data_IF_987182157211
#
_entry.id   IF_987182157211
#
_cell.length_a   1.000
_cell.length_b   1.000
_cell.length_c   1.000
_cell.angle_alpha   90.00
_cell.angle_beta   90.00
_cell.angle_gamma   90.00
#
_symmetry.space_group_name_H-M   'P 1'
#
loop_
_entity.id
_entity.type
_entity.pdbx_description
1 polymer ?
#
# COMPACT_ATOMS: atom_id res chain seq x y z
N UNK A 1 28.86 -11.06 7.06
CA UNK A 1 27.63 -10.92 7.57
C UNK A 1 27.12 -9.82 6.99
N UNK A 2 27.50 -8.51 7.46
CA UNK A 2 27.00 -7.15 7.33
C UNK A 2 27.28 -7.09 5.46
N UNK A 3 28.03 -7.42 5.03
CA UNK A 3 28.39 -7.30 4.04
C UNK A 3 27.83 -8.23 3.13
N UNK A 4 27.11 -9.01 3.68
CA UNK A 4 25.84 -10.06 2.77
C UNK A 4 24.74 -9.36 2.92
N UNK A 5 24.11 -8.50 3.99
CA UNK A 5 23.25 -7.79 4.13
C UNK A 5 22.87 -6.56 3.34
N UNK A 6 24.10 -5.84 2.85
CA UNK A 6 24.29 -4.79 2.52
C UNK A 6 24.52 -5.09 1.17
N UNK A 7 24.97 -6.04 0.19
CA UNK A 7 24.62 -6.42 -1.10
C UNK A 7 23.57 -6.77 -1.35
N UNK A 8 22.61 -8.06 -1.02
CA UNK A 8 21.58 -8.17 -0.73
C UNK A 8 20.75 -6.81 -0.59
N UNK A 9 20.47 -5.94 -0.22
CA UNK A 9 20.18 -4.46 -0.12
C UNK A 9 20.62 -3.57 -1.83
N UNK A 10 21.64 -3.92 -1.68
CA UNK A 10 22.04 -2.88 -3.48
C UNK A 10 21.48 -3.62 -3.97
N UNK A 11 21.06 -5.11 -4.78
CA UNK A 11 20.59 -5.69 -5.30
C UNK A 11 18.93 -5.43 -5.55
N UNK A 12 18.28 -5.52 -4.28
CA UNK A 12 16.81 -4.97 -4.19
C UNK A 12 17.05 -3.78 -4.72
N UNK A 13 17.31 -3.04 -4.17
CA UNK A 13 17.12 -1.40 -4.48
C UNK A 13 17.64 -0.98 -5.82
N UNK A 14 18.32 -2.23 -6.60
CA UNK A 14 18.41 -2.12 -8.38
C UNK A 14 17.33 -2.47 -8.76
N UNK A 15 16.84 -3.89 -8.17
CA UNK A 15 15.18 -4.16 -8.98
C UNK A 15 14.29 -3.04 -8.63
N UNK A 16 14.53 -2.26 -7.97
CA UNK A 16 13.01 -1.49 -7.64
C UNK A 16 13.43 -0.47 -8.73
N UNK A 17 14.95 0.17 -8.45
CA UNK A 17 15.49 1.27 -9.60
C UNK A 17 14.84 0.90 -10.63
N UNK A 18 14.78 -0.06 -11.70
CA UNK A 18 14.65 -0.86 -13.00
C UNK A 18 13.25 -0.86 -12.96
N UNK A 19 12.32 -1.37 -12.20
CA UNK A 19 11.11 -1.22 -12.16
C UNK A 19 10.58 0.10 -12.35
N UNK A 20 10.94 0.97 -11.56
CA UNK A 20 10.80 2.49 -11.49
C UNK A 20 10.59 3.25 -12.52
N UNK A 21 12.10 2.66 -13.22
CA UNK A 21 12.07 2.93 -15.00
C UNK A 21 12.00 3.07 -15.51
N UNK A 22 10.83 1.32 -15.70
CA UNK A 22 9.81 0.68 -16.30
C UNK A 22 8.51 1.14 -16.65
N UNK A 23 8.17 1.13 -15.23
CA UNK A 23 6.67 1.77 -14.99
C UNK A 23 5.92 2.30 -14.50
N UNK A 24 7.12 3.47 -13.36
CA UNK A 24 7.10 4.88 -12.95
C UNK A 24 7.05 4.27 -11.11
N UNK A 25 6.95 2.74 -10.97
CA UNK A 25 6.63 2.51 -9.62
C UNK A 25 6.92 0.89 -9.82
N UNK A 26 7.60 0.35 -8.41
CA UNK A 26 7.98 -0.82 -8.13
C UNK A 26 6.53 -1.37 -7.21
N UNK A 27 6.22 -2.47 -6.54
CA UNK A 27 4.57 -3.10 -6.20
C UNK A 27 6.06 -3.86 -4.85
N UNK A 28 5.81 -3.71 -3.99
CA UNK A 28 6.80 -4.39 -2.79
C UNK A 28 5.29 -5.49 -1.95
N UNK A 29 5.32 -6.89 -1.68
CA UNK A 29 4.96 -7.43 -1.00
C UNK A 29 5.59 -7.69 0.09
N UNK A 30 4.85 -7.97 1.12
CA UNK A 30 5.55 -7.93 2.61
C UNK A 30 4.44 -9.71 3.26
N UNK A 31 4.83 -10.21 2.98
CA UNK A 31 4.29 -11.60 4.18
C UNK A 31 4.72 -11.75 5.74
N UNK A 32 3.91 -12.37 5.84
CA UNK A 32 3.65 -12.43 7.49
C UNK A 32 4.84 -13.64 7.26
N UNK A 33 6.16 -13.36 8.17
CA UNK A 33 7.40 -14.75 8.86
C UNK A 33 6.40 -15.69 10.07
N UNK A 34 7.11 -16.31 9.98
CA UNK A 34 6.80 -17.63 11.09
C UNK A 34 6.77 -16.98 12.12
N UNK A 35 7.52 -15.90 12.45
CA UNK A 35 8.17 -15.35 14.11
C UNK A 35 6.80 -14.44 14.14
N UNK A 36 6.01 -13.85 13.26
CA UNK A 36 4.99 -12.80 13.44
C UNK A 36 4.03 -13.35 14.00
N UNK A 37 3.34 -12.36 14.86
CA UNK A 37 1.76 -12.96 15.74
C UNK A 37 1.14 -13.66 14.59
N UNK A 38 0.55 -14.56 15.54
CA UNK A 38 -0.65 -15.38 14.13
C UNK A 38 -1.79 -14.34 13.90
N UNK A 39 -2.07 -13.24 13.96
CA UNK A 39 -3.32 -12.43 13.94
C UNK A 39 -2.05 -11.28 12.26
N UNK A 40 -1.06 -11.23 11.99
CA UNK A 40 -0.94 -10.25 11.21
C UNK A 40 -0.94 -10.34 10.04
N UNK A 41 -0.95 -10.08 9.16
CA UNK A 41 -1.34 -9.99 7.96
C UNK A 41 -0.81 -9.35 6.89
N UNK A 42 -0.27 -9.59 5.66
CA UNK A 42 0.43 -9.84 4.45
C UNK A 42 0.04 -7.81 4.13
N UNK A 43 0.90 -7.19 3.81
CA UNK A 43 0.85 -6.07 3.00
C UNK A 43 1.44 -6.18 1.67
N UNK A 44 0.97 -5.31 0.80
CA UNK A 44 1.92 -4.79 -0.74
C UNK A 44 1.52 -3.04 -0.76
N UNK A 45 2.34 -2.13 -1.16
CA UNK A 45 2.63 -0.92 -1.09
C UNK A 45 3.84 -0.76 -2.56
N UNK A 46 3.72 0.36 -3.24
CA UNK A 46 4.25 1.12 -4.08
C UNK A 46 5.79 2.11 -3.74
N UNK A 47 6.67 1.82 -4.42
CA UNK A 47 7.78 2.71 -4.14
C UNK A 47 7.71 3.45 -5.40
N UNK A 48 7.94 4.94 -5.68
CA UNK A 48 8.06 5.01 -6.57
C UNK A 48 7.17 6.73 -7.20
N UNK A 49 6.19 6.99 -6.36
CA UNK A 49 5.21 7.68 -6.49
C UNK A 49 5.47 8.80 -5.76
N UNK A 50 6.07 8.89 -4.47
CA UNK A 50 7.08 10.12 -4.22
C UNK A 50 7.72 11.07 -4.76
N UNK A 51 8.55 10.23 -5.77
CA UNK A 51 9.56 10.87 -6.94
C UNK A 51 8.40 11.65 -8.03
N UNK A 52 7.04 11.21 -7.73
CA UNK A 52 6.64 11.88 -8.95
C UNK A 52 5.50 13.23 -8.14
N UNK A 53 6.08 13.08 -6.87
CA UNK A 53 5.38 14.10 -6.11
C UNK A 53 4.33 13.70 -5.28
N UNK A 54 3.69 12.19 -5.34
CA UNK A 54 2.62 11.76 -4.91
C UNK A 54 2.67 10.87 -4.17
N UNK A 55 1.68 10.86 -2.90
CA UNK A 55 1.79 9.71 -2.15
C UNK A 55 2.01 8.33 -2.66
N UNK A 56 2.72 7.05 -1.82
CA UNK A 56 2.56 5.90 -2.14
C UNK A 56 1.49 5.32 -1.62
N UNK A 57 1.27 4.03 -2.35
CA UNK A 57 -0.45 3.47 -2.17
C UNK A 57 0.11 1.73 -1.40
N UNK A 58 -1.06 1.92 -0.48
CA UNK A 58 -0.83 0.73 0.08
C UNK A 58 -2.03 -0.27 0.28
N UNK A 59 -2.14 -1.06 0.22
CA UNK A 59 -3.27 -2.48 0.28
C UNK A 59 -2.73 -3.24 1.90
N UNK A 60 -3.58 -3.40 2.87
CA UNK A 60 -3.49 -4.73 4.06
C UNK A 60 -4.37 -5.02 4.22
N UNK A 61 -4.12 -6.61 3.51
CA UNK A 61 -4.95 -7.90 4.29
C UNK A 61 -6.03 -8.08 3.12
N UNK A 62 -5.86 -7.32 1.98
CA UNK A 62 -6.51 -7.66 0.96
C UNK A 62 -5.89 -8.78 0.13
N UNK A 63 -4.34 -9.24 0.43
CA UNK A 63 -3.56 -9.56 -1.03
C UNK A 63 -3.92 -11.04 -1.02
N UNK A 64 -4.06 -11.81 0.57
CA UNK A 64 -4.50 -13.35 0.74
C UNK A 64 -5.14 -13.49 -0.29
N UNK A 65 -4.84 -14.57 -0.67
CA UNK A 65 -6.31 -14.92 -1.92
C UNK A 65 -6.33 -13.88 -3.21
N UNK A 66 -5.90 -12.44 -3.21
CA UNK A 66 -6.28 -11.55 -4.04
C UNK A 66 -4.98 -10.95 -4.56
N UNK A 67 -4.05 -11.75 -4.41
CA UNK A 67 -2.90 -10.91 -4.93
C UNK A 67 -2.76 -10.26 -6.17
N UNK A 68 -3.39 -10.78 -7.50
CA UNK A 68 -3.14 -10.14 -8.58
C UNK A 68 -3.91 -8.95 -8.67
N UNK A 69 -5.08 -9.01 -7.94
CA UNK A 69 -6.14 -7.67 -7.93
C UNK A 69 -5.87 -6.76 -6.64
N UNK A 70 -5.00 -6.64 -6.48
CA UNK A 70 -4.12 -5.94 -5.70
C UNK A 70 -3.26 -5.03 -6.01
N UNK A 71 -2.08 -5.65 -6.93
CA UNK A 71 -1.11 -5.47 -8.15
C UNK A 71 -2.03 -4.77 -8.80
N UNK A 72 -3.18 -4.95 -9.39
CA UNK A 72 -3.61 -4.56 -10.36
C UNK A 72 -4.35 -2.94 -9.87
N UNK A 73 -5.28 -3.32 -8.36
CA UNK A 73 -5.63 -1.95 -7.98
C UNK A 73 -4.79 -1.06 -8.10
N UNK A 74 -3.12 -1.31 -7.28
CA UNK A 74 -1.89 -0.18 -7.19
C UNK A 74 -1.47 0.20 -8.22
N UNK A 75 -1.11 -0.58 -9.08
CA UNK A 75 -0.67 -0.08 -10.46
C UNK A 75 -1.76 0.64 -11.26
N UNK A 76 -2.97 0.48 -11.22
CA UNK A 76 -3.98 1.59 -11.79
C UNK A 76 -4.05 2.79 -11.03
N UNK A 77 -4.23 2.36 -9.58
CA UNK A 77 -3.98 3.70 -8.71
C UNK A 77 -2.81 4.81 -9.06
N UNK A 78 -1.65 3.80 -9.00
CA UNK A 78 -0.54 4.90 -8.88
C UNK A 78 -0.01 5.43 -10.42
N UNK A 79 -0.50 4.81 -11.14
CA UNK A 79 -0.46 5.60 -12.46
C UNK A 79 -1.41 6.61 -12.70
N UNK A 80 -2.95 6.71 -12.20
CA UNK A 80 -3.58 7.90 -12.54
C UNK A 80 -3.25 8.81 -11.43
N UNK A 81 -2.64 8.54 -10.35
CA UNK A 81 -2.06 10.02 -9.43
C UNK A 81 -1.06 10.38 -10.19
N UNK A 82 0.21 10.03 -10.36
CA UNK A 82 0.73 10.19 -11.51
C UNK A 82 0.71 11.09 -12.28
N UNK A 83 -0.18 10.42 -13.26
CA UNK A 83 -1.03 11.09 -14.86
C UNK A 83 -1.34 12.37 -14.16
N UNK A 84 -2.32 12.36 -13.37
CA UNK A 84 -2.65 13.54 -12.77
C UNK A 84 -1.98 15.05 -11.77
N UNK A 85 -0.80 13.98 -11.62
CA UNK A 85 0.17 14.92 -11.03
C UNK A 85 -0.31 15.41 -9.21
N UNK A 86 -1.45 14.64 -8.50
CA UNK A 86 -2.09 15.02 -7.88
C UNK A 86 -2.97 14.17 -6.29
N UNK A 87 -2.45 14.59 -5.22
CA UNK A 87 -2.81 13.04 -4.81
C UNK A 87 -4.24 12.73 -4.51
N UNK A 88 -4.71 11.37 -4.22
CA UNK A 88 -6.21 11.16 -4.44
C UNK A 88 -6.42 11.83 -2.61
N UNK A 89 -7.50 12.48 -2.43
CA UNK A 89 -8.08 13.34 -1.21
C UNK A 89 -8.27 11.99 -0.24
N UNK A 90 -8.09 11.91 1.26
CA UNK A 90 -8.67 11.09 2.24
C UNK A 90 -10.12 10.94 1.95
N UNK A 91 -10.52 9.85 1.95
CA UNK A 91 -12.32 9.46 1.81
C UNK A 91 -12.28 9.13 0.81
N UNK A 92 -11.48 9.69 -0.40
CA UNK A 92 -11.67 9.74 -2.38
C UNK A 92 -12.61 8.50 -2.50
N UNK A 93 -13.35 8.47 -3.36
CA UNK A 93 -13.83 7.25 -3.85
C UNK A 93 -13.49 7.28 -5.23
N UNK A 94 -12.29 5.99 -5.91
CA UNK A 94 -11.61 5.87 -7.31
C UNK A 94 -12.47 4.64 -8.30
N UNK A 95 -13.22 4.40 -9.01
CA UNK A 95 -13.19 3.42 -10.07
C UNK A 95 -11.50 3.02 -10.63
N UNK A 96 -11.70 1.76 -10.41
CA UNK A 96 -10.40 1.06 -11.30
C UNK A 96 -10.85 0.04 -12.43
N UNK A 97 -12.51 0.55 -12.69
CA UNK A 97 -12.76 -0.43 -13.76
C UNK A 97 -13.79 -1.51 -13.27
N UNK A 98 -13.79 -2.07 -11.84
CA UNK A 98 -14.44 -2.91 -11.28
C UNK A 98 -15.99 -2.42 -11.09
N UNK A 99 -16.93 -3.72 -10.83
CA UNK A 99 -18.42 -2.81 -10.54
C UNK A 99 -18.30 -1.85 -9.38
N UNK A 100 -17.18 -2.00 -8.01
CA UNK A 100 -17.38 -0.61 -7.35
C UNK A 100 -16.17 0.03 -6.85
N UNK A 101 -16.44 1.19 -6.49
CA UNK A 101 -14.98 1.91 -6.73
C UNK A 101 -14.31 1.49 -5.19
N UNK A 102 -12.85 1.54 -5.51
CA UNK A 102 -11.82 1.98 -4.26
C UNK A 102 -11.89 3.34 -3.28
N UNK A 103 -11.68 2.94 -1.97
CA UNK A 103 -12.07 3.95 -1.09
C UNK A 103 -10.58 4.55 -0.63
N UNK A 104 -9.70 5.29 -0.51
CA UNK A 104 -8.61 6.07 -0.76
C UNK A 104 -8.73 6.51 0.88
N UNK A 105 -7.90 5.92 2.13
CA UNK A 105 -8.10 7.14 3.21
C UNK A 105 -6.15 7.21 3.19
N UNK A 106 -6.35 8.28 4.53
CA UNK A 106 -4.97 8.58 4.89
C UNK A 106 -4.29 7.48 5.48
N UNK A 107 -3.06 7.10 5.74
CA UNK A 107 -2.82 6.24 6.34
C UNK A 107 -1.72 6.58 7.44
N UNK A 108 -1.70 7.82 7.59
CA UNK A 108 -0.76 8.71 8.82
C UNK A 108 1.19 8.22 8.63
N UNK A 109 1.12 8.31 9.84
CA UNK A 109 2.43 7.88 10.37
C UNK A 109 2.74 6.47 10.17
N UNK A 110 1.87 5.54 10.94
CA UNK A 110 2.13 4.35 11.04
C UNK A 110 1.93 3.57 9.25
N UNK A 111 1.09 4.04 7.85
CA UNK A 111 1.59 3.96 7.08
C UNK A 111 3.02 3.74 7.07
N UNK A 112 3.78 5.01 7.03
CA UNK A 112 5.41 5.13 6.79
C UNK A 112 6.14 4.38 8.30
N UNK A 113 5.17 3.91 8.81
CA UNK A 113 6.71 3.65 10.17
C UNK A 113 6.36 2.10 10.26
N UNK A 114 5.39 1.42 10.10
CA UNK A 114 4.99 0.25 9.96
C UNK A 114 4.82 -0.59 8.93
N UNK A 115 4.31 0.22 7.58
CA UNK A 115 3.87 -0.78 6.73
C UNK A 115 5.00 -0.39 5.62
N UNK A 116 4.63 0.85 4.77
CA UNK A 116 5.48 1.08 3.54
C UNK A 116 6.77 1.62 4.18
N UNK A 117 7.67 0.70 4.70
CA UNK A 117 8.81 1.28 5.59
C UNK A 117 10.42 1.35 4.39
N UNK A 118 10.16 0.51 3.16
CA UNK A 118 10.96 0.58 2.56
C UNK A 118 11.14 1.98 1.54
N UNK A 119 10.01 2.58 1.63
CA UNK A 119 9.93 4.20 0.78
C UNK A 119 11.04 4.62 1.62
N UNK A 120 11.18 4.70 3.11
CA UNK A 120 11.67 5.27 3.91
C UNK A 120 13.38 5.17 3.38
N UNK A 121 13.75 3.57 3.47
CA UNK A 121 15.40 3.37 3.02
C UNK A 121 15.41 3.59 2.03
N UNK A 122 15.15 3.46 0.98
CA UNK A 122 14.97 3.53 -0.65
C UNK A 122 15.55 5.18 -0.94
N UNK A 123 14.43 6.03 -0.42
CA UNK A 123 14.54 7.59 -0.54
C UNK A 123 15.73 8.12 0.13
N UNK A 124 15.91 7.35 1.20
CA UNK A 124 16.51 8.51 2.45
C UNK A 124 16.05 9.35 2.79
N UNK A 125 14.80 9.14 3.41
CA UNK A 125 13.78 9.91 4.01
C UNK A 125 12.35 9.42 5.21
N UNK A 126 12.08 10.07 5.86
CA UNK A 126 10.96 10.25 6.67
C UNK A 126 9.89 10.63 6.10
N UNK A 127 9.94 11.70 4.64
CA UNK A 127 9.12 13.13 4.58
C UNK A 127 8.25 12.27 3.52
N UNK A 128 7.20 11.03 3.09
CA UNK A 128 6.64 10.55 2.60
C UNK A 128 5.49 10.47 3.01
N UNK A 129 4.24 10.50 1.97
CA UNK A 129 3.09 10.38 2.67
C UNK A 129 2.75 9.27 1.83
N UNK A 130 2.06 8.12 2.77
CA UNK A 130 1.22 6.94 2.27
C UNK A 130 -0.22 7.32 2.79
N UNK A 131 -1.04 6.59 2.03
CA UNK A 131 -2.44 6.72 1.16
C UNK A 131 -3.13 5.26 1.23
N UNK A 132 -3.64 4.80 2.20
CA UNK A 132 -4.10 3.09 2.16
C UNK A 132 -5.90 3.20 1.07
N UNK A 133 -5.10 2.00 0.11
CA UNK A 133 -6.30 1.61 -0.37
C UNK A 133 -7.58 0.36 0.16
N UNK A 134 -8.84 0.68 0.78
CA UNK A 134 -9.28 -0.09 0.72
C UNK A 134 -10.13 -0.63 -0.11
N UNK A 135 -10.53 -1.72 -0.55
CA UNK A 135 -10.60 -3.05 -1.45
C UNK A 135 -12.13 -3.25 -0.68
N UNK A 136 -13.30 -2.99 -1.71
CA UNK A 136 -14.72 -3.18 -0.71
C UNK A 136 -15.04 -5.01 -1.22
N UNK A 137 -16.25 -5.72 -0.54
CA UNK A 137 -15.98 -7.21 -0.97
C UNK A 137 -17.06 -6.97 -2.31
N UNK A 138 -17.86 -7.94 -2.47
CA UNK A 138 -18.36 -8.05 -3.38
C UNK A 138 -19.95 -7.93 -3.71
N UNK A 139 -19.97 -7.02 -2.52
CA UNK A 139 -21.68 -6.54 -2.27
C UNK A 139 -21.09 -4.70 -2.33
N UNK A 140 -19.73 -4.52 -2.80
CA UNK A 140 -19.61 -3.02 -2.49
C UNK A 140 -19.27 -2.23 -1.15
N UNK A 141 -19.45 -3.19 0.19
CA UNK A 141 -19.35 -2.89 1.29
C UNK A 141 -17.97 -2.90 1.74
N UNK A 142 -17.44 -1.87 3.13
CA UNK A 142 -16.42 -1.57 3.57
C UNK A 142 -16.19 -2.28 4.87
N UNK A 143 -14.66 -2.94 4.74
CA UNK A 143 -14.37 -3.39 6.03
C UNK A 143 -15.11 -2.36 7.63
N UNK A 144 -15.04 -1.42 7.76
CA UNK A 144 -15.68 -0.80 8.49
C UNK A 144 -17.47 -0.41 8.53
N UNK A 145 -17.82 -1.40 7.85
CA UNK A 145 -18.96 -1.19 7.54
C UNK A 145 -19.58 -2.72 8.25
N UNK A 146 -20.91 -2.66 9.21
CA UNK A 146 -21.34 -4.39 9.06
C UNK A 146 -21.85 -4.91 8.05
N UNK A 147 -21.40 -6.08 8.04
CA UNK A 147 -21.42 -7.05 7.59
C UNK A 147 -20.83 -7.61 5.68
N UNK A 148 -19.86 -6.81 5.90
CA UNK A 148 -18.39 -6.85 5.16
C UNK A 148 -18.25 -8.17 5.42
N UNK A 149 -18.23 -8.87 4.10
CA UNK A 149 -17.20 -10.04 3.58
C UNK A 149 -15.26 -10.71 4.29
N UNK A 150 -15.41 -11.80 4.64
CA UNK A 150 -14.13 -12.09 4.38
C UNK A 150 -13.36 -12.44 3.04
N UNK A 151 -11.91 -12.03 2.41
CA UNK A 151 -11.43 -11.36 3.73
C UNK A 151 -11.35 -9.81 3.74
N UNK A 152 -12.12 -9.59 2.96
CA UNK A 152 -12.07 -7.53 2.57
C UNK A 152 -12.69 -7.24 4.10
N UNK A 153 -12.89 -7.47 4.83
CA UNK A 153 -13.53 -7.58 6.25
C UNK A 153 -12.23 -7.12 7.07
N UNK A 154 -11.42 -7.89 6.95
CA UNK A 154 -10.03 -8.17 8.22
C UNK A 154 -8.93 -6.64 7.92
N UNK A 155 -9.40 -5.65 6.89
CA UNK A 155 -8.50 -4.69 6.36
C UNK A 155 -8.85 -3.80 7.86
N UNK A 156 -7.68 -3.60 8.40
CA UNK A 156 -7.57 -2.24 9.22
C UNK A 156 -7.51 -0.99 8.58
N UNK A 157 -8.97 -0.20 8.79
CA UNK A 157 -8.98 1.35 8.28
C UNK A 157 -7.73 1.93 9.16
N UNK A 158 -6.77 2.60 8.84
CA UNK A 158 -5.55 3.13 9.26
C UNK A 158 -5.60 4.50 9.77
N UNK A 159 -6.60 5.25 9.21
CA UNK A 159 -7.07 6.46 9.28
C UNK A 159 -7.66 6.54 10.82
N UNK A 160 -8.09 5.68 11.11
CA UNK A 160 -8.95 5.24 12.08
C UNK A 160 -8.08 5.26 13.70
N UNK A 161 -7.24 4.23 13.23
CA UNK A 161 -6.50 3.66 14.24
C UNK A 161 -5.75 5.22 14.74
N UNK A 162 -4.89 5.86 13.96
CA UNK A 162 -4.32 7.00 14.60
C UNK A 162 -5.43 7.77 15.21
N UNK A 163 -6.84 8.26 15.35
CA UNK A 163 -7.29 8.86 15.99
C UNK A 163 -7.81 8.18 17.27
N UNK A 164 -7.64 7.26 17.70
CA UNK A 164 -8.14 6.58 19.16
C UNK A 164 -6.80 6.59 20.02
N UNK A 165 -5.27 7.31 19.58
CA UNK A 165 -4.49 7.32 20.20
C UNK A 165 -4.43 8.78 21.40
N UNK A 166 -5.54 9.31 21.11
CA UNK A 166 -5.85 10.59 22.08
C UNK A 166 -6.83 10.29 23.05
#
# INVERSE_FOLDING_TARGET
MADDAWEEWEKLREEIRQKIAAAGQAVQLVYRDKDDPPDSQPWMYTIGNHAAGVPELLVVDAVEGNQELAVYVLNRLGKMQRDRGKAFADEELVSVGGKYPMRIVDAGDIGRNKYATLVGLYYGTRDYEVRQVLVPDTQGRWPDTPGCDMPFARQPVLSKIGRTAH
#
